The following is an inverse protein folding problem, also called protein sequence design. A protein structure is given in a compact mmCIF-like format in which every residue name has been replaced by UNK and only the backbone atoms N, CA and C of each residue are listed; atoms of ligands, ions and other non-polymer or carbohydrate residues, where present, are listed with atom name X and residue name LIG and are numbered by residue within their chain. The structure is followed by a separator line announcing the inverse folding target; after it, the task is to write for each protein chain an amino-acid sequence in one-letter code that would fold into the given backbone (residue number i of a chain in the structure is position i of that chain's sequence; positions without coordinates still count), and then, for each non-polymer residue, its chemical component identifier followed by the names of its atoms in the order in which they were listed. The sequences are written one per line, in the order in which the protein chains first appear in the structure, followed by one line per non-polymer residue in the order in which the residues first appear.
data_IF_392599888614
#
_entry.id   IF_392599888614
#
_cell.length_a   1.000
_cell.length_b   1.000
_cell.length_c   1.000
_cell.angle_alpha   90.00
_cell.angle_beta   90.00
_cell.angle_gamma   90.00
#
_symmetry.space_group_name_H-M   'P 1'
#
loop_
_entity.id
_entity.type
_entity.pdbx_description
1 polymer ?
#
# COMPACT_ATOMS: atom_id res chain seq x y z
N UNK A 1 47.43 -52.24 40.13
CA UNK A 1 46.39 -50.56 40.20
C UNK A 1 45.54 -50.26 39.36
N UNK A 2 43.91 -50.58 39.60
CA UNK A 2 42.64 -50.46 38.90
C UNK A 2 42.73 -51.07 37.41
N UNK A 3 42.32 -52.15 37.72
CA UNK A 3 41.01 -52.38 36.48
C UNK A 3 39.81 -52.60 37.57
N UNK A 4 38.52 -51.78 36.69
CA UNK A 4 37.42 -51.22 36.87
C UNK A 4 36.03 -52.28 36.15
N UNK A 5 35.33 -52.83 37.11
CA UNK A 5 34.41 -53.66 36.89
C UNK A 5 33.40 -53.25 35.56
N UNK A 6 32.51 -54.24 35.00
CA UNK A 6 31.88 -54.07 33.45
C UNK A 6 30.48 -53.78 34.16
N UNK A 7 29.74 -52.58 33.32
CA UNK A 7 28.44 -51.50 33.18
C UNK A 7 28.09 -52.99 32.28
N UNK A 8 26.23 -52.94 32.77
CA UNK A 8 24.94 -53.43 32.04
C UNK A 8 24.87 -52.83 30.85
N UNK A 9 24.71 -53.72 29.73
CA UNK A 9 23.82 -53.01 28.40
C UNK A 9 22.59 -52.97 28.86
N UNK A 10 22.44 -51.62 29.02
CA UNK A 10 20.58 -51.50 28.86
C UNK A 10 20.08 -51.11 27.32
N UNK A 11 19.77 -52.41 26.87
CA UNK A 11 18.91 -52.05 25.55
C UNK A 11 18.13 -50.85 26.01
N UNK A 12 18.49 -49.79 24.99
CA UNK A 12 17.16 -49.05 24.21
C UNK A 12 16.80 -49.67 23.57
N UNK A 13 15.29 -49.44 23.73
CA UNK A 13 14.15 -49.89 23.18
C UNK A 13 14.35 -48.97 21.91
N UNK A 14 14.24 -48.82 20.58
CA UNK A 14 13.65 -47.64 19.77
C UNK A 14 12.39 -48.01 19.60
N UNK A 15 12.17 -46.46 19.87
CA UNK A 15 10.40 -45.77 19.72
C UNK A 15 10.13 -45.43 18.58
N UNK A 16 9.49 -46.35 17.35
CA UNK A 16 9.41 -45.95 16.05
C UNK A 16 8.85 -44.16 16.12
N UNK A 17 9.71 -43.54 15.61
CA UNK A 17 9.51 -42.24 15.07
C UNK A 17 8.09 -42.15 14.03
N UNK A 18 6.87 -41.62 15.09
CA UNK A 18 6.09 -41.61 14.03
C UNK A 18 6.27 -40.03 13.21
N UNK A 19 6.47 -40.50 11.84
CA UNK A 19 6.51 -39.01 10.75
C UNK A 19 5.04 -38.39 11.18
N UNK A 20 5.54 -37.20 11.48
CA UNK A 20 4.06 -35.93 11.36
C UNK A 20 4.03 -36.01 10.32
N UNK A 21 2.76 -36.20 9.55
CA UNK A 21 2.09 -35.87 8.54
C UNK A 21 2.49 -34.16 7.78
N UNK A 22 2.98 -34.44 6.45
CA UNK A 22 4.06 -33.38 6.08
C UNK A 22 2.66 -32.07 5.91
N UNK A 23 2.71 -31.13 6.69
CA UNK A 23 1.72 -29.95 6.96
C UNK A 23 2.30 -29.25 5.29
N UNK A 24 1.54 -29.54 4.52
CA UNK A 24 1.57 -28.53 3.52
C UNK A 24 0.69 -27.08 3.70
N UNK A 25 1.60 -26.18 4.43
CA UNK A 25 1.36 -24.86 4.70
C UNK A 25 1.02 -24.25 3.23
N UNK A 26 -0.24 -23.93 2.73
CA UNK A 26 -0.79 -23.14 1.58
C UNK A 26 -0.36 -21.69 2.01
N UNK A 27 0.14 -21.03 0.98
CA UNK A 27 0.79 -19.41 1.84
C UNK A 27 -0.87 -18.95 1.30
N UNK A 28 -1.21 -17.95 2.31
CA UNK A 28 -1.80 -17.30 2.13
C UNK A 28 -1.76 -16.23 1.33
N UNK A 29 -3.17 -15.93 0.45
CA UNK A 29 -2.70 -14.87 -0.85
C UNK A 29 -2.20 -13.72 -0.41
N UNK A 30 -3.08 -13.19 1.18
CA UNK A 30 -2.30 -11.77 1.35
C UNK A 30 -0.89 -11.84 1.93
N UNK A 31 -0.47 -13.00 2.46
CA UNK A 31 0.81 -12.90 3.07
C UNK A 31 1.80 -13.24 1.91
N UNK A 32 1.80 -13.96 0.25
CA UNK A 32 2.42 -13.46 -0.25
C UNK A 32 2.52 -12.23 -1.24
N UNK A 33 1.02 -11.46 -0.82
CA UNK A 33 0.85 -10.06 -1.49
C UNK A 33 1.64 -9.41 -0.43
N UNK A 34 1.65 -9.31 0.99
CA UNK A 34 2.43 -8.92 1.90
C UNK A 34 3.56 -8.60 1.66
N UNK A 35 4.38 -9.65 1.66
CA UNK A 35 5.79 -10.03 1.43
C UNK A 35 6.82 -9.09 0.07
N UNK A 36 5.69 -9.07 -1.00
CA UNK A 36 5.90 -8.32 -2.13
C UNK A 36 5.82 -6.86 -2.32
N UNK A 37 4.44 -6.23 -1.43
CA UNK A 37 4.46 -5.12 -0.95
C UNK A 37 5.40 -4.05 0.17
N UNK A 38 6.11 -5.28 0.96
CA UNK A 38 6.95 -4.79 1.96
C UNK A 38 7.87 -4.14 1.04
N UNK A 39 7.83 -2.91 1.99
CA UNK A 39 9.25 -1.71 1.92
C UNK A 39 9.87 -1.78 2.60
N UNK A 40 11.11 -1.58 2.81
CA UNK A 40 12.15 -1.15 4.12
C UNK A 40 11.83 0.09 4.28
N UNK A 41 11.69 0.03 5.77
CA UNK A 41 10.44 1.21 6.34
C UNK A 41 11.52 2.46 5.68
N UNK A 42 10.40 3.62 5.02
CA UNK A 42 10.97 4.74 4.48
C UNK A 42 12.00 5.23 5.19
N UNK A 43 13.23 5.75 4.83
CA UNK A 43 14.09 6.74 5.72
C UNK A 43 13.28 7.71 5.71
N UNK A 44 13.84 9.06 6.98
CA UNK A 44 13.48 9.69 7.43
C UNK A 44 13.41 11.12 6.40
N UNK A 45 13.88 10.49 4.81
CA UNK A 45 13.75 11.46 4.02
C UNK A 45 12.44 11.03 2.88
N UNK A 46 12.02 10.27 3.29
CA UNK A 46 10.83 9.72 1.67
C UNK A 46 9.86 11.07 1.65
N UNK A 47 10.33 12.02 1.22
CA UNK A 47 9.06 12.95 0.86
C UNK A 47 8.48 13.57 -0.60
N UNK A 48 8.76 11.80 -1.26
CA UNK A 48 8.09 12.09 -2.23
C UNK A 48 7.46 10.44 -2.94
N UNK A 49 6.26 10.67 -3.83
CA UNK A 49 5.97 9.20 -4.18
C UNK A 49 7.01 8.62 -4.97
N UNK A 50 8.15 9.23 -5.64
CA UNK A 50 9.14 8.61 -6.56
C UNK A 50 10.45 7.69 -5.19
N UNK A 51 10.38 8.68 -4.04
CA UNK A 51 11.00 7.62 -3.07
C UNK A 51 10.51 6.82 -2.44
N UNK A 52 9.29 6.72 -2.29
CA UNK A 52 8.59 5.27 -1.82
C UNK A 52 8.82 4.12 -2.66
N UNK A 53 8.70 4.34 -3.74
CA UNK A 53 8.42 3.35 -5.54
C UNK A 53 9.89 1.85 -5.05
N UNK A 54 9.99 2.17 -3.96
CA UNK A 54 11.19 0.54 -3.69
C UNK A 54 10.59 -0.88 -4.02
N UNK A 55 9.94 -1.17 -3.40
CA UNK A 55 8.73 -2.73 -3.75
C UNK A 55 9.24 -3.15 -4.96
N UNK A 56 8.85 -4.39 -4.65
CA UNK A 56 9.16 -5.36 -5.90
C UNK A 56 7.57 -4.93 -6.89
N UNK A 57 6.42 -4.45 -6.27
CA UNK A 57 5.46 -4.14 -7.14
C UNK A 57 5.69 -3.07 -7.84
N UNK A 58 6.69 -2.43 -7.46
CA UNK A 58 7.31 -0.88 -8.42
C UNK A 58 7.97 -1.24 -9.52
N UNK A 59 9.11 -2.30 -9.02
CA UNK A 59 10.26 -2.38 -10.01
C UNK A 59 10.44 -3.77 -10.83
N UNK A 60 9.20 -4.89 -10.88
CA UNK A 60 9.36 -5.73 -11.10
C UNK A 60 8.51 -5.57 -12.73
N UNK A 61 8.56 -6.27 -13.63
CA UNK A 61 8.06 -6.15 -15.05
C UNK A 61 6.66 -6.49 -15.02
N UNK A 62 5.59 -5.33 -15.15
CA UNK A 62 4.07 -4.60 -15.32
C UNK A 62 3.60 -5.86 -15.75
N UNK A 63 3.87 -6.84 -16.50
CA UNK A 63 2.75 -8.28 -16.79
C UNK A 63 3.09 -9.10 -15.92
N UNK A 64 4.20 -9.02 -15.24
CA UNK A 64 4.43 -10.37 -13.89
C UNK A 64 3.62 -10.04 -12.90
N UNK A 65 3.92 -8.16 -12.61
CA UNK A 65 2.84 -7.98 -11.25
C UNK A 65 1.49 -7.97 -11.03
N UNK A 66 1.04 -7.68 -13.05
CA UNK A 66 -0.83 -7.95 -13.10
C UNK A 66 -0.92 -9.62 -13.00
N UNK A 67 0.10 -10.67 -13.44
CA UNK A 67 -0.51 -11.70 -13.55
C UNK A 67 -0.41 -12.36 -12.31
N UNK A 68 0.28 -11.56 -11.09
CA UNK A 68 0.09 -12.59 -9.78
C UNK A 68 -0.33 -11.56 -9.23
N UNK A 69 -1.04 -10.26 -9.40
CA UNK A 69 -2.11 -9.48 -8.93
C UNK A 69 -3.50 -10.36 -9.16
N UNK A 70 -3.49 -10.90 -10.84
CA UNK A 70 -5.05 -11.47 -11.09
C UNK A 70 -5.20 -12.89 -10.31
N UNK A 71 -4.38 -13.92 -10.43
CA UNK A 71 -3.68 -15.17 -9.73
C UNK A 71 -4.44 -14.72 -7.89
N UNK A 72 -4.00 -14.05 -7.59
CA UNK A 72 -4.47 -13.77 -5.95
C UNK A 72 -5.64 -13.25 -5.70
N UNK A 73 -5.82 -12.50 -6.18
CA UNK A 73 -7.52 -11.90 -6.58
C UNK A 73 -8.79 -12.87 -6.62
N UNK A 74 -8.12 -14.19 -7.70
CA UNK A 74 -9.21 -14.75 -8.41
C UNK A 74 -9.66 -16.34 -7.50
N UNK A 75 -8.25 -15.93 -6.22
CA UNK A 75 -8.67 -16.50 -5.17
C UNK A 75 -9.24 -16.35 -3.86
N UNK A 76 -9.78 -15.34 -3.92
CA UNK A 76 -11.42 -14.65 -3.28
C UNK A 76 -10.46 -13.86 -1.89
N UNK A 77 -9.50 -13.01 -2.47
CA UNK A 77 -8.69 -12.25 -1.49
C UNK A 77 -8.94 -10.63 -1.84
N UNK A 78 -9.32 -10.01 -0.86
CA UNK A 78 -9.39 -8.59 -1.16
C UNK A 78 -7.85 -8.13 -1.11
N UNK A 79 -6.92 -7.49 -1.88
CA UNK A 79 -5.67 -7.40 -1.52
C UNK A 79 -5.55 -5.78 -1.62
N UNK A 80 -4.74 -5.14 -0.48
CA UNK A 80 -4.21 -4.03 -0.50
C UNK A 80 -3.32 -3.58 -1.26
N UNK A 81 -3.57 -2.74 -2.57
CA UNK A 81 -2.98 -2.70 -3.83
C UNK A 81 -3.08 -1.08 -3.94
N UNK A 82 -1.99 -0.62 -4.78
CA UNK A 82 -1.82 0.90 -4.76
C UNK A 82 -2.96 0.80 -6.14
N UNK A 83 -3.74 2.10 -5.70
CA UNK A 83 -5.13 2.28 -7.04
C UNK A 83 -4.65 2.09 -8.47
N UNK A 84 -3.20 2.55 -8.89
CA UNK A 84 -2.92 2.64 -10.15
C UNK A 84 -3.12 0.76 -10.59
N UNK A 85 -2.59 -0.08 -9.95
CA UNK A 85 -2.84 -1.57 -10.10
C UNK A 85 -4.44 -2.05 -10.37
N UNK A 86 -4.87 -1.51 -9.63
CA UNK A 86 -6.32 -2.02 -10.31
C UNK A 86 -6.99 -0.98 -11.44
N UNK A 87 -6.50 0.17 -11.29
CA UNK A 87 -6.21 0.60 -12.74
C UNK A 87 -5.79 -0.16 -13.94
N UNK A 88 -4.73 0.01 -13.87
CA UNK A 88 -3.87 -1.28 -15.36
C UNK A 88 -4.73 -2.42 -15.52
N UNK A 89 -5.60 -3.12 -14.21
CA UNK A 89 -6.11 -4.56 -14.07
C UNK A 89 -7.22 -4.01 -14.98
N UNK A 90 -8.56 -3.02 -14.63
CA UNK A 90 -9.30 -2.76 -15.50
C UNK A 90 -9.44 -1.73 -17.16
N UNK A 91 -8.02 -1.64 -17.58
CA UNK A 91 -7.74 -1.56 -18.66
C UNK A 91 -7.59 0.31 -18.96
N UNK A 92 -8.09 0.82 -17.54
CA UNK A 92 -8.41 2.22 -17.42
C UNK A 92 -6.92 3.50 -17.79
N UNK A 93 -5.48 2.66 -17.43
CA UNK A 93 -4.77 3.06 -17.70
C UNK A 93 -3.66 2.35 -18.27
N UNK A 94 -2.99 2.75 -19.45
CA UNK A 94 -2.32 2.28 -20.04
C UNK A 94 -0.94 1.41 -19.96
N UNK A 95 -0.43 2.28 -18.62
CA UNK A 95 0.85 1.46 -18.14
C UNK A 95 1.32 2.08 -16.44
N UNK A 96 2.37 1.49 -15.51
CA UNK A 96 2.55 1.57 -14.69
C UNK A 96 3.72 3.13 -14.54
N UNK A 97 3.84 3.50 -15.88
CA UNK A 97 4.69 4.53 -16.30
C UNK A 97 3.84 5.89 -15.83
N UNK A 98 2.63 5.76 -16.61
CA UNK A 98 1.73 6.79 -16.92
C UNK A 98 1.03 6.65 -15.19
N UNK A 99 1.13 6.10 -14.50
CA UNK A 99 0.46 6.34 -13.17
C UNK A 99 1.49 7.30 -12.15
N UNK A 100 2.63 6.44 -12.48
CA UNK A 100 3.74 7.43 -11.79
C UNK A 100 4.11 9.13 -12.17
N UNK A 101 3.62 8.70 -13.75
CA UNK A 101 3.71 10.76 -14.00
C UNK A 101 2.44 11.08 -13.17
N UNK A 102 1.44 10.82 -12.97
CA UNK A 102 -0.04 11.20 -12.18
C UNK A 102 0.65 11.54 -10.64
N UNK A 103 1.01 10.44 -10.29
CA UNK A 103 1.39 10.81 -8.58
C UNK A 103 2.56 11.53 -8.70
N UNK A 104 3.19 11.75 -9.92
CA UNK A 104 4.35 12.73 -9.61
C UNK A 104 4.43 14.67 -9.55
N UNK A 105 3.28 14.26 -11.07
CA UNK A 105 2.62 15.72 -11.24
C UNK A 105 1.79 16.18 -10.19
N UNK A 106 0.78 15.48 -9.62
CA UNK A 106 0.09 15.40 -8.19
C UNK A 106 0.82 16.16 -6.94
N UNK A 107 1.98 15.43 -6.57
CA UNK A 107 3.17 15.74 -6.16
C UNK A 107 3.98 17.04 -5.90
N UNK A 108 3.69 17.34 -7.58
CA UNK A 108 5.26 18.78 -7.94
C UNK A 108 3.87 19.86 -7.77
N UNK A 109 2.20 19.72 -7.71
CA UNK A 109 1.12 20.58 -7.54
C UNK A 109 1.35 20.84 -5.90
N UNK A 110 0.82 20.10 -5.91
CA UNK A 110 0.48 20.21 -4.25
C UNK A 110 1.95 20.29 -3.69
N UNK A 111 2.77 20.03 -3.56
CA UNK A 111 4.09 20.12 -3.10
C UNK A 111 4.97 21.54 -3.38
N UNK A 112 4.51 22.27 -4.15
CA UNK A 112 4.72 23.76 -4.36
C UNK A 112 3.78 25.04 -3.55
N UNK A 113 3.00 24.67 -3.14
CA UNK A 113 1.87 25.31 -2.05
C UNK A 113 1.68 24.76 -0.81
N UNK A 114 1.63 26.02 -0.55
CA UNK A 114 1.81 26.46 1.47
C UNK A 114 0.51 25.79 2.00
N UNK A 115 0.77 24.96 3.49
CA UNK A 115 -0.33 24.26 3.64
C UNK A 115 -0.66 23.03 3.43
N UNK A 116 0.01 23.04 2.24
CA UNK A 116 -0.24 20.62 1.51
C UNK A 116 1.33 19.98 2.07
N UNK A 117 0.65 18.99 2.70
CA UNK A 117 1.61 17.85 3.28
C UNK A 117 1.84 16.97 2.61
N UNK A 118 2.83 16.05 2.06
CA UNK A 118 3.10 14.62 1.66
C UNK A 118 3.05 13.57 3.01
N UNK A 119 1.83 12.63 2.78
CA UNK A 119 1.70 11.75 3.72
C UNK A 119 2.46 10.06 3.62
N UNK A 120 3.46 9.86 3.67
CA UNK A 120 3.88 9.10 3.17
C UNK A 120 3.30 7.23 3.96
N UNK A 121 3.28 7.63 5.41
CA UNK A 121 3.11 5.97 6.27
C UNK A 121 1.54 5.68 5.84
N UNK A 122 1.83 5.73 5.05
CA UNK A 122 0.25 4.71 4.64
C UNK A 122 0.76 3.21 4.68
N UNK A 123 -0.16 2.29 5.07
CA UNK A 123 -0.38 1.15 5.12
C UNK A 123 0.59 0.57 4.25
N UNK A 124 1.27 -0.93 4.55
CA UNK A 124 1.70 -1.52 2.97
C UNK A 124 0.62 -1.66 1.88
N UNK A 125 0.34 -1.69 0.87
CA UNK A 125 0.03 -1.76 -0.55
C UNK A 125 -1.08 -0.15 -0.88
N UNK A 126 -1.50 0.51 0.70
CA UNK A 126 -2.13 1.56 0.81
C UNK A 126 -1.70 2.89 -0.42
N UNK A 127 -2.85 3.18 -1.16
CA UNK A 127 -2.05 4.83 -1.64
C UNK A 127 -1.47 5.83 -0.90
N UNK A 128 -0.57 6.65 -1.26
CA UNK A 128 -0.09 7.82 -1.02
C UNK A 128 -1.14 9.37 -0.83
N UNK A 129 -1.28 10.09 -0.06
CA UNK A 129 -2.21 10.66 0.26
C UNK A 129 -1.71 11.97 0.75
N UNK A 130 -2.02 13.51 0.37
CA UNK A 130 -1.50 14.49 0.31
C UNK A 130 -3.07 15.30 1.78
N UNK A 131 -2.48 16.12 2.91
CA UNK A 131 -3.17 16.68 3.55
C UNK A 131 -3.30 18.15 3.51
N UNK A 132 -4.31 19.19 3.80
CA UNK A 132 -4.40 20.55 3.63
C UNK A 132 -4.11 21.02 5.38
N UNK A 133 -3.34 20.96 5.92
CA UNK A 133 -3.40 21.60 7.49
C UNK A 133 -4.46 22.56 7.54
N UNK A 134 -4.22 23.92 6.88
CA UNK A 134 -4.98 25.30 7.61
C UNK A 134 -6.59 24.82 7.69
N UNK A 135 -7.01 23.32 6.96
CA UNK A 135 -8.38 22.94 7.23
C UNK A 135 -8.72 21.94 8.43
N UNK A 136 -7.69 22.08 9.43
CA UNK A 136 -7.49 21.57 10.93
C UNK A 136 -8.21 22.20 11.68
N UNK A 137 -9.41 22.92 11.72
CA UNK A 137 -10.68 24.09 12.23
C UNK A 137 -11.04 23.66 13.15
N UNK A 138 -11.30 24.06 14.74
CA UNK A 138 -12.33 23.41 15.47
C UNK A 138 -13.91 23.74 14.22
N UNK A 139 -14.78 22.70 14.59
CA UNK A 139 -15.28 21.09 15.40
C UNK A 139 -14.12 20.06 14.27
N UNK A 140 -13.87 20.36 12.99
CA UNK A 140 -12.87 19.44 11.97
C UNK A 140 -11.54 19.24 13.00
N UNK A 141 -11.46 17.60 12.68
CA UNK A 141 -10.53 17.02 13.42
C UNK A 141 -9.21 16.17 12.13
N UNK A 142 -10.01 15.85 11.08
CA UNK A 142 -9.31 15.77 9.63
C UNK A 142 -9.36 16.71 8.78
N UNK A 143 -8.06 16.82 8.60
CA UNK A 143 -7.61 17.74 7.23
C UNK A 143 -8.25 17.34 5.91
N UNK A 144 -8.42 18.65 5.03
CA UNK A 144 -8.71 18.15 3.74
C UNK A 144 -7.81 17.04 3.01
N UNK A 145 -8.48 16.08 2.67
CA UNK A 145 -6.94 15.01 1.74
C UNK A 145 -7.40 14.66 0.54
N UNK A 146 -6.24 15.02 -0.29
CA UNK A 146 -6.33 14.38 -1.90
C UNK A 146 -5.58 13.04 -1.49
N UNK A 147 -6.31 12.40 -2.10
CA UNK A 147 -6.04 10.19 -2.32
C UNK A 147 -6.12 10.08 -4.08
N UNK A 148 -5.12 9.13 -4.20
CA UNK A 148 -5.36 8.59 -5.27
C UNK A 148 -6.50 7.51 -5.19
N UNK A 149 -7.17 6.92 -6.10
CA UNK A 149 -8.37 5.83 -6.48
C UNK A 149 -8.50 5.70 -7.59
N UNK A 150 -8.86 4.43 -8.13
CA UNK A 150 -9.13 3.89 -9.25
C UNK A 150 -10.80 3.68 -9.20
N UNK A 151 -11.42 4.54 -8.34
CA UNK A 151 -12.69 4.51 -8.62
C UNK A 151 -13.47 4.88 -9.59
N UNK A 152 -13.04 6.23 -10.55
CA UNK A 152 -13.12 7.13 -11.38
C UNK A 152 -12.12 7.52 -11.70
N UNK A 153 -12.43 8.07 -13.34
CA UNK A 153 -11.38 7.86 -14.06
C UNK A 153 -10.06 8.96 -14.23
N UNK A 154 -10.84 10.04 -13.65
CA UNK A 154 -9.77 11.34 -12.75
C UNK A 154 -8.74 10.85 -11.76
N UNK A 155 -9.12 9.66 -11.35
CA UNK A 155 -7.84 9.15 -9.92
C UNK A 155 -7.64 10.00 -9.10
N UNK A 156 -8.68 11.01 -8.87
CA UNK A 156 -8.18 11.64 -7.72
C UNK A 156 -9.49 12.12 -7.17
N UNK A 157 -9.52 11.60 -5.60
CA UNK A 157 -10.69 12.15 -4.90
C UNK A 157 -10.08 13.22 -3.75
N UNK A 158 -11.17 13.94 -3.82
CA UNK A 158 -10.76 15.30 -2.55
C UNK A 158 -11.87 14.66 -1.32
N UNK A 159 -11.34 14.73 -0.01
CA UNK A 159 -12.01 13.77 0.61
C UNK A 159 -12.06 15.50 1.45
N UNK A 160 -13.38 16.56 1.86
CA UNK A 160 -13.22 17.56 2.61
C UNK A 160 -13.25 17.49 4.11
N UNK A 161 -12.13 18.35 4.53
CA UNK A 161 -11.63 18.18 6.31
C UNK A 161 -13.58 17.91 7.05
N UNK A 162 -13.26 16.98 7.81
CA UNK A 162 -13.96 16.49 8.49
C UNK A 162 -13.92 15.79 10.02
N UNK A 163 -14.89 15.56 10.88
CA UNK A 163 -14.95 15.01 12.02
C UNK A 163 -14.80 13.72 11.73
N UNK A 164 -15.02 13.17 13.10
CA UNK A 164 -15.69 11.85 13.88
C UNK A 164 -16.97 11.68 13.21
N UNK A 165 -17.95 12.49 13.48
CA UNK A 165 -19.55 12.37 13.47
C UNK A 165 -19.84 12.90 12.29
N UNK A 166 -18.82 13.04 10.97
CA UNK A 166 -19.69 13.94 9.71
C UNK A 166 -18.25 13.84 9.21
N UNK A 167 -18.37 12.69 7.31
CA UNK A 167 -17.51 12.82 6.47
C UNK A 167 -18.48 13.24 5.54
N UNK A 168 -17.79 14.40 4.89
CA UNK A 168 -18.42 15.02 3.80
C UNK A 168 -18.38 13.70 2.20
N UNK A 169 -19.03 14.00 1.39
CA UNK A 169 -18.83 12.81 0.14
C UNK A 169 -17.07 13.51 -0.43
N UNK A 170 -16.96 12.59 -0.75
CA UNK A 170 -15.52 12.43 -1.54
C UNK A 170 -15.98 13.15 -2.90
N UNK A 171 -14.74 13.95 -3.21
CA UNK A 171 -15.14 14.61 -4.75
C UNK A 171 -14.60 13.90 -5.72
N UNK A 172 -15.14 13.42 -6.65
CA UNK A 172 -14.29 13.07 -7.55
C UNK A 172 -13.45 13.99 -8.66
N UNK A 173 -12.24 14.20 -9.21
CA UNK A 173 -12.00 14.92 -9.53
C UNK A 173 -11.53 14.30 -10.87
N UNK A 174 -11.75 15.69 -12.27
CA UNK A 174 -11.27 14.44 -13.61
C UNK A 174 -9.60 15.06 -14.13
N UNK A 175 -8.68 14.85 -12.85
CA UNK A 175 -7.37 14.82 -12.92
C UNK A 175 -6.62 15.90 -12.26
N UNK A 176 -5.25 16.13 -12.94
CA UNK A 176 -4.27 17.27 -12.16
C UNK A 176 -4.32 18.61 -12.51
N UNK A 177 -5.08 18.91 -13.67
CA UNK A 177 -5.50 19.93 -13.98
C UNK A 177 -6.55 20.39 -13.19
N UNK A 178 -7.92 19.59 -13.51
CA UNK A 178 -8.85 19.94 -12.56
C UNK A 178 -8.82 20.00 -11.18
N UNK A 179 -7.98 19.49 -10.44
CA UNK A 179 -7.47 20.20 -8.98
C UNK A 179 -6.74 20.91 -9.09
N UNK A 180 -6.03 21.60 -10.38
CA UNK A 180 -4.87 23.41 -10.03
C UNK A 180 -6.18 23.96 -9.59
N UNK A 181 -7.71 24.19 -11.32
CA UNK A 181 -8.37 24.86 -11.01
C UNK A 181 -9.37 25.09 -10.12
N UNK A 182 -9.03 23.91 -9.09
CA UNK A 182 -10.42 24.10 -7.90
C UNK A 182 -9.74 24.08 -7.00
N UNK A 183 -8.23 23.93 -6.46
CA UNK A 183 -7.41 24.29 -5.30
C UNK A 183 -7.63 25.66 -3.83
N UNK A 184 -8.02 26.95 -5.18
CA UNK A 184 -8.58 27.77 -4.12
C UNK A 184 -9.92 27.60 -3.38
N UNK A 185 -10.72 26.78 -4.20
CA UNK A 185 -12.07 26.57 -3.35
C UNK A 185 -12.05 25.39 -2.52
N UNK A 186 -11.26 24.47 -2.81
CA UNK A 186 -10.72 23.44 -2.15
C UNK A 186 -9.93 24.04 -0.93
N UNK A 187 -9.51 24.79 -0.73
CA UNK A 187 -8.74 25.11 0.29
C UNK A 187 -9.39 26.08 1.37
N UNK A 188 -10.78 26.44 0.79
CA UNK A 188 -11.57 27.33 1.68
C UNK A 188 -12.67 26.42 2.77
N UNK A 189 -12.40 25.34 2.09
CA UNK A 189 -13.78 24.06 3.04
C UNK A 189 -13.17 23.91 4.26
#
# INVERSE_FOLDING_TARGET
MIRTSPFLRHRLSACPRRRSPDVRLEPLPGLEWSLLMEEQPPGPDAMSPAALRRGWVHRAPQGQVLNLFRRLTASGGDLPVPWWLRALDLGRISSRAEAFEIEDALHGLLGARVGWSFVPWVGAGESVYWEYEPSDRAPMIMPTTVVLTHQHTGWISVVPAHSDTFTGDPTALGGVSELESSLTRIESW
#
